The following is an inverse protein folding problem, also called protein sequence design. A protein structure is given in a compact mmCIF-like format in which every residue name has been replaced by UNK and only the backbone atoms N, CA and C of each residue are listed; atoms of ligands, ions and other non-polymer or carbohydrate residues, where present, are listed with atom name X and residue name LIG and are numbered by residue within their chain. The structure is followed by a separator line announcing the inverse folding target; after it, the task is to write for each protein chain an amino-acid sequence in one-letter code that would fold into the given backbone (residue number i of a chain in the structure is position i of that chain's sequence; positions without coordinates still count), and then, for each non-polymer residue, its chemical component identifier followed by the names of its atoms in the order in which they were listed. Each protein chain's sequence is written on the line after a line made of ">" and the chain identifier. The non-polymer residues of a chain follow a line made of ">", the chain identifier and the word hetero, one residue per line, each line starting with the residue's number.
data_IF_590743511204
#
_entry.id   IF_590743511204
#
_cell.length_a   1.000
_cell.length_b   1.000
_cell.length_c   1.000
_cell.angle_alpha   90.00
_cell.angle_beta   90.00
_cell.angle_gamma   90.00
#
_symmetry.space_group_name_H-M   'P 1'
#
loop_
_entity.id
_entity.type
_entity.pdbx_description
1 polymer ?
#
# COMPACT_ATOMS: atom_id res chain seq x y z
N UNK A 1 28.66 -28.95 19.73
CA UNK A 1 27.24 -28.82 19.88
C UNK A 1 26.75 -27.75 19.11
N UNK A 2 26.19 -27.59 18.39
CA UNK A 2 25.26 -27.08 17.33
C UNK A 2 24.71 -25.76 17.97
N UNK A 3 24.61 -24.55 17.82
CA UNK A 3 23.79 -23.54 17.40
C UNK A 3 23.63 -22.62 16.45
N UNK A 4 23.00 -23.58 15.29
CA UNK A 4 22.31 -22.64 14.29
C UNK A 4 22.26 -20.93 14.07
N UNK A 5 23.48 -20.71 13.15
CA UNK A 5 23.10 -18.50 12.97
C UNK A 5 22.53 -18.70 11.44
N UNK A 6 21.52 -20.10 11.31
CA UNK A 6 20.31 -19.79 10.18
C UNK A 6 19.21 -20.19 10.55
N UNK A 7 18.15 -19.66 10.08
CA UNK A 7 16.29 -19.54 10.06
C UNK A 7 15.66 -19.31 11.33
N UNK A 8 15.84 -18.15 11.32
CA UNK A 8 14.81 -17.11 12.18
C UNK A 8 14.48 -16.22 11.60
N UNK A 9 13.70 -15.67 10.47
CA UNK A 9 13.23 -14.75 9.54
C UNK A 9 12.84 -13.31 10.81
N UNK A 10 13.12 -12.69 10.49
CA UNK A 10 12.76 -11.44 11.78
C UNK A 10 11.35 -11.39 12.19
N UNK A 11 11.20 -11.77 13.44
CA UNK A 11 9.92 -12.16 13.86
C UNK A 11 8.99 -10.72 14.50
N UNK A 12 9.64 -9.71 14.09
CA UNK A 12 9.06 -8.38 14.23
C UNK A 12 8.71 -7.59 13.41
N UNK A 13 7.41 -7.06 13.81
CA UNK A 13 6.88 -5.86 12.63
C UNK A 13 7.91 -5.18 12.21
N UNK A 14 8.21 -4.18 10.85
CA UNK A 14 8.58 -3.28 9.88
C UNK A 14 7.63 -2.30 10.09
N UNK A 15 7.99 -1.47 9.65
CA UNK A 15 7.92 0.36 8.85
C UNK A 15 7.63 0.14 7.52
N UNK A 16 6.72 -0.31 6.78
CA UNK A 16 6.39 0.08 5.76
C UNK A 16 5.80 0.97 4.99
N UNK A 17 6.81 1.80 4.46
CA UNK A 17 6.19 3.19 3.84
C UNK A 17 5.12 2.57 2.91
N UNK A 18 3.68 3.10 2.25
CA UNK A 18 3.13 2.72 0.94
C UNK A 18 2.94 4.20 1.00
N UNK A 19 3.52 4.16 -1.06
CA UNK A 19 3.19 5.36 -1.80
C UNK A 19 2.17 5.46 -2.34
N UNK A 20 1.26 5.96 -3.07
CA UNK A 20 0.63 5.91 -4.42
C UNK A 20 -0.09 7.42 -4.69
N UNK A 21 0.19 7.28 -6.14
CA UNK A 21 -0.20 8.03 -6.94
C UNK A 21 -1.96 8.49 -7.93
N UNK A 22 -2.82 8.92 -6.74
CA UNK A 22 -4.17 9.05 -7.87
C UNK A 22 -4.20 10.49 -7.04
N UNK A 23 -5.48 10.61 -8.82
CA UNK A 23 -6.49 11.52 -8.56
C UNK A 23 -7.85 11.38 -7.71
N UNK A 24 -8.07 12.09 -6.12
CA UNK A 24 -8.88 12.14 -5.45
C UNK A 24 -9.09 12.62 -4.17
N UNK A 25 -10.09 12.97 -3.52
CA UNK A 25 -10.15 13.86 -1.97
C UNK A 25 -9.86 12.60 -0.86
N UNK A 26 -10.34 11.77 -1.39
CA UNK A 26 -9.97 10.55 0.01
C UNK A 26 -9.25 9.01 -0.86
N UNK A 27 -8.24 8.50 -0.34
CA UNK A 27 -7.60 7.81 -0.56
C UNK A 27 -7.23 6.71 1.02
N UNK A 28 -7.40 5.42 0.46
CA UNK A 28 -7.29 4.21 1.71
C UNK A 28 -6.80 3.26 0.74
N UNK A 29 -6.38 2.59 1.77
CA UNK A 29 -5.53 1.22 1.59
C UNK A 29 -6.14 -0.15 2.13
N UNK A 30 -6.78 -1.11 1.88
CA UNK A 30 -7.07 -2.23 2.21
C UNK A 30 -6.63 -3.33 1.95
N UNK A 31 -5.84 -4.52 2.57
CA UNK A 31 -5.13 -6.17 2.70
C UNK A 31 -5.27 -6.49 3.52
N UNK A 32 -4.87 -8.30 2.71
CA UNK A 32 -5.01 -9.48 3.99
C UNK A 32 -4.58 -9.74 5.22
N UNK A 33 -3.06 -8.19 5.25
CA UNK A 33 -2.88 -7.64 6.71
C UNK A 33 -4.14 -7.65 7.74
N UNK A 34 -4.84 -7.43 7.48
CA UNK A 34 -5.98 -7.12 8.77
C UNK A 34 -7.60 -7.89 8.02
N UNK A 35 -7.01 -8.91 7.20
CA UNK A 35 -8.65 -9.79 6.84
C UNK A 35 -9.38 -8.91 6.13
N UNK A 36 -9.23 -7.73 5.10
CA UNK A 36 -9.83 -7.03 3.85
C UNK A 36 -10.33 -6.25 4.86
N UNK A 37 -10.99 -6.29 6.22
CA UNK A 37 -11.87 -5.67 6.99
C UNK A 37 -11.76 -4.42 7.44
N UNK A 38 -10.53 -3.72 7.29
CA UNK A 38 -10.46 -2.07 7.93
C UNK A 38 -9.99 -0.93 6.40
N UNK A 39 -10.48 -0.21 6.29
CA UNK A 39 -9.68 0.75 5.40
C UNK A 39 -8.52 1.66 6.41
N UNK A 40 -7.13 1.47 5.77
CA UNK A 40 -6.40 2.66 6.46
C UNK A 40 -6.60 4.22 5.59
N UNK A 41 -6.59 5.38 5.91
CA UNK A 41 -7.04 6.36 5.06
C UNK A 41 -5.19 6.77 4.88
N UNK A 42 -4.65 7.07 4.05
CA UNK A 42 -3.66 7.62 3.04
C UNK A 42 -3.58 9.19 3.83
N UNK A 43 -2.41 9.71 3.96
CA UNK A 43 -2.38 11.28 3.77
C UNK A 43 -1.83 11.88 2.67
N UNK A 44 -2.07 13.03 2.01
CA UNK A 44 -1.77 13.69 1.29
C UNK A 44 -0.47 14.40 0.89
N UNK A 45 0.59 14.09 0.84
CA UNK A 45 2.13 14.53 0.66
C UNK A 45 1.62 15.79 0.16
N UNK A 46 2.09 17.17 0.59
CA UNK A 46 1.36 18.51 0.61
C UNK A 46 2.11 18.63 -0.83
N UNK A 47 3.59 18.23 -0.77
CA UNK A 47 4.36 18.84 -2.02
C UNK A 47 4.00 18.17 -3.36
N UNK A 48 3.33 17.56 -3.68
CA UNK A 48 2.43 17.13 -4.90
C UNK A 48 1.48 17.83 -5.66
N UNK A 49 1.02 18.38 -4.26
CA UNK A 49 -0.06 19.64 -4.62
C UNK A 49 0.31 20.61 -5.86
N UNK A 50 0.06 21.09 -6.91
CA UNK A 50 0.37 22.27 -7.87
C UNK A 50 -0.58 23.46 -7.00
N UNK A 51 0.27 24.48 -7.00
CA UNK A 51 -0.03 25.81 -6.90
C UNK A 51 -0.78 26.40 -7.82
N UNK A 52 -1.35 25.96 -9.13
CA UNK A 52 -2.10 26.84 -9.50
C UNK A 52 -2.89 25.76 -9.74
N UNK A 53 -4.26 26.10 -9.73
CA UNK A 53 -5.93 26.27 -9.68
C UNK A 53 -6.28 25.83 -11.52
N UNK A 54 -5.34 25.91 -12.49
CA UNK A 54 -5.88 26.05 -13.77
C UNK A 54 -5.42 24.28 -14.19
N UNK A 55 -4.39 23.58 -13.26
CA UNK A 55 -4.20 22.59 -13.45
C UNK A 55 -4.70 21.29 -12.90
N UNK A 56 -6.43 21.33 -13.41
CA UNK A 56 -7.56 19.75 -12.55
C UNK A 56 -7.12 19.00 -12.37
N UNK A 57 -6.20 18.28 -12.65
CA UNK A 57 -5.92 17.43 -13.02
C UNK A 57 -4.38 16.28 -13.04
N UNK A 58 -3.71 16.99 -12.06
CA UNK A 58 -2.84 16.21 -11.48
C UNK A 58 -2.57 15.30 -10.53
N UNK A 59 -2.26 14.27 -10.59
CA UNK A 59 -2.02 13.05 -9.91
C UNK A 59 -1.36 13.12 -8.36
N UNK A 60 -2.08 13.32 -7.43
CA UNK A 60 -1.53 13.64 -6.10
C UNK A 60 -0.50 12.07 -5.56
N UNK A 61 0.26 12.91 -4.64
CA UNK A 61 0.87 11.97 -3.91
C UNK A 61 0.46 11.72 -2.54
N UNK A 62 0.15 9.95 -2.22
CA UNK A 62 -0.41 9.43 -0.93
C UNK A 62 0.47 8.79 -0.07
N UNK A 63 0.64 8.83 1.31
CA UNK A 63 1.67 8.07 1.99
C UNK A 63 0.76 7.81 3.21
N UNK A 64 1.26 6.32 3.39
CA UNK A 64 0.95 5.60 4.70
C UNK A 64 2.08 4.76 4.70
N UNK A 65 2.42 4.67 6.99
CA UNK A 65 3.14 3.43 7.02
C UNK A 65 2.35 2.55 7.71
N UNK A 66 2.63 1.52 7.49
CA UNK A 66 1.85 0.19 7.78
C UNK A 66 3.53 -0.96 8.65
N UNK A 67 2.66 -1.10 9.71
CA UNK A 67 3.42 -1.91 10.67
C UNK A 67 3.50 -3.38 10.60
N UNK A 68 4.12 -3.94 9.59
CA UNK A 68 3.54 -5.31 8.79
C UNK A 68 5.13 -6.48 9.14
N UNK A 69 4.86 -7.80 9.57
CA UNK A 69 6.37 -8.80 9.70
C UNK A 69 6.28 -9.15 8.44
N UNK A 70 7.43 -9.66 8.17
CA UNK A 70 7.67 -10.25 6.35
C UNK A 70 6.73 -11.11 6.05
N UNK A 71 6.51 -10.76 4.48
CA UNK A 71 5.94 -11.59 4.22
C UNK A 71 5.00 -10.99 2.65
N UNK A 72 4.41 -11.78 1.89
CA UNK A 72 3.87 -10.99 0.63
C UNK A 72 2.02 -10.97 1.18
N UNK A 73 1.64 -9.86 1.07
CA UNK A 73 0.56 -9.32 1.02
C UNK A 73 -0.26 -8.90 0.03
N UNK A 74 -1.47 -9.29 -0.23
CA UNK A 74 -2.14 -8.29 -1.26
C UNK A 74 -3.01 -7.63 -0.71
N UNK A 75 -2.61 -6.23 -1.61
CA UNK A 75 -3.38 -4.93 -1.33
C UNK A 75 -4.28 -4.01 -2.18
N UNK A 76 -5.08 -3.69 -1.99
CA UNK A 76 -6.07 -2.19 -3.17
C UNK A 76 -6.13 -0.89 -2.48
N UNK A 77 -6.14 0.09 -3.19
CA UNK A 77 -6.47 1.57 -2.93
C UNK A 77 -7.67 1.17 -2.91
N UNK A 78 -8.37 2.22 -2.23
CA UNK A 78 -9.67 2.86 -2.37
C UNK A 78 -9.38 4.35 -2.73
N UNK A 79 -10.00 5.32 -3.88
CA UNK A 79 -10.16 6.69 -4.22
C UNK A 79 -11.22 6.65 -4.49
N UNK A 80 -12.04 7.63 -3.89
CA UNK A 80 -12.98 8.34 -3.49
C UNK A 80 -14.25 7.04 -3.27
N UNK A 81 -14.19 5.99 -2.59
CA UNK A 81 -15.08 4.88 -2.60
C UNK A 81 -14.82 4.08 -3.82
N UNK A 82 -13.86 4.16 -4.98
CA UNK A 82 -13.44 3.57 -5.81
C UNK A 82 -12.55 2.33 -5.57
N UNK A 83 -12.66 1.14 -5.81
CA UNK A 83 -11.23 0.22 -5.72
C UNK A 83 -10.59 -0.05 -6.98
N UNK A 84 -9.21 0.44 -6.77
CA UNK A 84 -8.11 0.55 -7.53
C UNK A 84 -6.99 -0.63 -7.50
N UNK A 85 -6.24 -0.47 -8.45
CA UNK A 85 -4.64 -0.80 -8.65
C UNK A 85 -3.61 0.17 -8.95
N UNK A 86 -2.63 -0.05 -8.11
CA UNK A 86 -1.04 0.61 -8.58
C UNK A 86 -1.02 0.07 -10.01
N UNK A 87 -0.77 0.76 -10.86
CA UNK A 87 -0.11 0.06 -12.73
C UNK A 87 1.44 -0.25 -12.13
N UNK A 88 1.72 0.80 -11.27
CA UNK A 88 3.52 0.39 -11.00
C UNK A 88 3.74 -0.35 -9.82
N UNK A 89 3.07 -1.74 -9.16
CA UNK A 89 3.37 -1.94 -8.90
C UNK A 89 2.49 -3.81 -8.85
N UNK A 90 3.26 -4.87 -9.21
CA UNK A 90 2.92 -6.08 -9.32
C UNK A 90 1.73 -6.30 -8.94
N UNK A 91 0.85 -7.13 -9.86
CA UNK A 91 -0.68 -7.37 -9.42
C UNK A 91 -0.40 -9.01 -9.38
N UNK A 92 -1.17 -9.71 -8.55
CA UNK A 92 -2.20 -10.96 -9.16
C UNK A 92 -3.82 -10.83 -8.76
N UNK A 93 -4.21 -11.98 -10.11
CA UNK A 93 -5.69 -12.25 -10.35
C UNK A 93 -6.21 -13.32 -9.71
N UNK A 94 -7.47 -13.60 -9.06
CA UNK A 94 -7.79 -14.56 -8.47
C UNK A 94 -9.59 -14.54 -8.82
N UNK A 95 -9.89 -15.71 -9.98
CA UNK A 95 -11.14 -15.45 -10.15
C UNK A 95 -11.18 -14.26 -11.06
N UNK A 96 -11.78 -12.83 -10.21
CA UNK A 96 -12.51 -11.98 -10.98
C UNK A 96 -11.92 -10.66 -10.40
N UNK A 97 -11.25 -10.89 -9.22
CA UNK A 97 -10.44 -10.07 -8.05
C UNK A 97 -8.83 -9.77 -8.87
N UNK A 98 -8.58 -8.57 -8.96
CA UNK A 98 -7.53 -8.18 -9.50
C UNK A 98 -6.56 -7.21 -8.29
N UNK A 99 -5.69 -7.85 -7.71
CA UNK A 99 -5.13 -6.55 -6.29
C UNK A 99 -3.55 -6.59 -6.55
N UNK A 100 -2.70 -5.98 -5.80
CA UNK A 100 -1.64 -5.45 -5.77
C UNK A 100 -1.21 -6.62 -5.36
N UNK A 101 -0.14 -6.78 -5.56
CA UNK A 101 1.17 -7.49 -4.37
C UNK A 101 2.23 -6.48 -3.88
N UNK A 102 2.15 -6.74 -2.25
CA UNK A 102 3.35 -5.90 -1.46
C UNK A 102 4.13 -7.22 -0.88
N UNK A 103 5.51 -7.18 -1.20
CA UNK A 103 6.33 -7.76 -0.09
C UNK A 103 7.34 -7.04 0.20
N UNK A 104 7.41 -7.63 1.67
CA UNK A 104 8.07 -6.96 2.74
C UNK A 104 9.15 -7.80 3.22
N UNK A 105 10.54 -7.43 3.40
CA UNK A 105 11.46 -7.85 3.41
C UNK A 105 11.77 -7.95 5.08
N UNK A 106 12.82 -8.39 4.88
CA UNK A 106 13.77 -8.77 6.07
C UNK A 106 14.61 -7.69 6.74
#
# INVERSE_FOLDING_TARGET
>A
MIWDWLCLGSTNAVDVQIDYWANGEVVEIAGSFNGWQHRIKMDLDPSSQSTNPSVSRQSLHWTTILWLYPGVYEIKFIVDGNWRTDSRREIVTSGNITNNVLRVDQ
#
